data_IF_900304370836
#
_entry.id   IF_900304370836
#
_cell.length_a   1.000
_cell.length_b   1.000
_cell.length_c   1.000
_cell.angle_alpha   90.00
_cell.angle_beta   90.00
_cell.angle_gamma   90.00
#
_symmetry.space_group_name_H-M   'P 1'
#
loop_
_entity.id
_entity.type
_entity.pdbx_description
1 polymer ?
#
# COMPACT_ATOMS: atom_id res chain seq x y z
N UNK A 1 3.05 26.71 -2.03
CA UNK A 1 2.31 25.68 -1.83
C UNK A 1 2.72 24.65 -0.99
N UNK A 2 3.97 24.24 -1.08
CA UNK A 2 5.08 23.22 -0.07
C UNK A 2 5.18 23.79 1.00
N UNK A 3 5.65 25.14 1.09
CA UNK A 3 5.89 25.91 2.09
C UNK A 3 4.47 26.42 3.60
N UNK A 4 3.87 26.35 2.93
CA UNK A 4 2.39 26.87 3.51
C UNK A 4 1.98 24.85 4.19
N UNK A 5 2.01 24.26 3.58
CA UNK A 5 1.73 22.69 4.27
C UNK A 5 2.71 22.37 5.36
N UNK A 6 3.97 22.71 4.94
CA UNK A 6 4.48 22.83 6.27
C UNK A 6 4.60 23.52 7.34
N UNK A 7 3.65 24.59 7.48
CA UNK A 7 3.01 25.59 8.87
C UNK A 7 1.90 24.64 9.16
N UNK A 8 1.42 23.78 8.83
CA UNK A 8 -0.15 23.29 8.71
C UNK A 8 0.72 21.93 9.57
N UNK A 9 1.02 21.96 10.85
CA UNK A 9 1.42 21.15 12.47
C UNK A 9 0.08 20.15 12.12
N UNK A 10 0.18 19.16 10.77
CA UNK A 10 -1.27 18.12 10.94
C UNK A 10 -0.60 17.50 11.75
N UNK A 11 -0.53 16.50 12.94
CA UNK A 11 -0.34 15.96 13.41
C UNK A 11 -1.28 14.70 13.20
N UNK A 12 -0.82 13.94 11.76
CA UNK A 12 -1.77 12.92 11.10
C UNK A 12 -1.68 11.54 12.20
N UNK A 13 -2.93 11.05 12.66
CA UNK A 13 -3.15 10.02 13.61
C UNK A 13 -2.46 8.72 12.97
N UNK A 14 -1.50 8.53 12.68
CA UNK A 14 -1.26 7.27 11.92
C UNK A 14 -1.30 6.10 12.91
N UNK A 15 -1.30 6.60 14.92
CA UNK A 15 -1.84 4.88 15.23
C UNK A 15 -3.16 4.59 15.37
N UNK A 16 -3.88 5.51 15.29
CA UNK A 16 -5.64 5.69 14.54
C UNK A 16 -5.89 4.39 13.44
N UNK A 17 -4.97 5.23 12.40
CA UNK A 17 -5.07 4.93 10.83
C UNK A 17 -4.86 3.23 11.05
N UNK A 18 -3.58 3.06 11.42
CA UNK A 18 -2.59 1.54 11.86
C UNK A 18 -3.71 0.77 12.77
N UNK A 19 -4.46 1.18 13.75
CA UNK A 19 -5.75 0.10 14.83
C UNK A 19 -6.54 -0.11 13.73
N UNK A 20 -7.10 1.16 13.02
CA UNK A 20 -8.35 0.72 12.02
C UNK A 20 -8.06 -0.39 10.68
N UNK A 21 -6.65 -0.32 10.32
CA UNK A 21 -6.30 -1.11 9.08
C UNK A 21 -6.19 -2.64 9.83
N UNK A 22 -5.20 -3.04 11.01
CA UNK A 22 -5.75 -4.05 11.67
C UNK A 22 -6.49 -4.94 11.87
N UNK A 23 -7.59 -3.83 12.64
CA UNK A 23 -9.22 -4.36 12.94
C UNK A 23 -9.64 -5.06 11.86
N UNK A 24 -9.66 -4.03 10.65
CA UNK A 24 -10.06 -4.48 9.54
C UNK A 24 -9.34 -6.17 8.59
N UNK A 25 -8.28 -6.50 9.39
CA UNK A 25 -7.65 -7.67 8.44
C UNK A 25 -6.73 -6.91 7.38
N UNK A 26 -6.46 -5.57 7.16
CA UNK A 26 -5.58 -5.03 6.20
C UNK A 26 -4.48 -5.01 6.68
N UNK A 27 -3.36 -5.94 5.65
CA UNK A 27 -2.25 -5.93 6.14
C UNK A 27 -1.40 -5.16 5.22
N UNK A 28 -1.03 -5.74 3.72
CA UNK A 28 -0.20 -5.39 2.49
C UNK A 28 -1.63 -5.02 1.27
N UNK A 29 -2.79 -5.25 1.96
CA UNK A 29 -3.93 -5.21 0.62
C UNK A 29 -4.08 -6.02 -0.37
N UNK A 30 -3.48 -5.56 -1.61
CA UNK A 30 -3.02 -6.94 -2.53
C UNK A 30 -2.00 -6.75 -2.79
N UNK A 31 -0.94 -6.23 -2.23
CA UNK A 31 0.27 -6.10 -2.56
C UNK A 31 1.05 -7.39 -2.71
N UNK A 32 1.11 -8.55 -2.26
CA UNK A 32 0.99 -9.45 -1.97
C UNK A 32 0.37 -10.73 -2.00
N UNK A 33 -0.51 -10.26 -2.95
CA UNK A 33 -1.45 -11.41 -3.46
C UNK A 33 -0.83 -11.91 -5.07
N UNK A 34 -1.44 -12.67 -5.48
CA UNK A 34 -0.99 -13.26 -6.77
C UNK A 34 -1.22 -12.49 -7.87
N UNK A 35 -1.05 -12.11 -8.64
CA UNK A 35 -1.41 -11.09 -10.20
C UNK A 35 -2.29 -12.62 -10.66
N UNK A 36 -3.16 -12.22 -11.17
CA UNK A 36 -3.80 -12.83 -12.43
C UNK A 36 -2.64 -12.98 -13.74
N UNK A 37 -2.75 -11.82 -13.71
CA UNK A 37 -1.30 -11.64 -15.26
C UNK A 37 -0.10 -11.16 -14.61
N UNK A 38 0.99 -11.80 -14.74
CA UNK A 38 2.55 -11.65 -13.88
C UNK A 38 2.95 -10.68 -15.04
N UNK A 39 2.77 -10.29 -16.07
CA UNK A 39 3.00 -9.21 -17.10
C UNK A 39 2.65 -8.04 -17.17
N UNK A 40 1.66 -8.22 -16.24
CA UNK A 40 0.63 -6.69 -16.22
C UNK A 40 1.77 -5.51 -16.04
N UNK A 41 1.87 -4.40 -16.50
CA UNK A 41 2.77 -3.34 -16.11
C UNK A 41 2.48 -2.87 -14.35
N UNK A 42 0.74 -2.97 -14.22
CA UNK A 42 0.58 -2.93 -12.37
C UNK A 42 0.91 -3.47 -11.71
N UNK A 43 0.90 -4.44 -12.29
CA UNK A 43 1.41 -5.50 -11.23
C UNK A 43 2.09 -5.78 -10.03
N UNK A 44 2.22 -5.46 -8.74
CA UNK A 44 3.27 -5.40 -8.11
C UNK A 44 4.75 -6.16 -7.97
N UNK A 45 5.56 -5.48 -7.79
CA UNK A 45 6.84 -6.47 -7.57
C UNK A 45 6.79 -7.21 -6.57
N UNK A 46 6.25 -7.17 -5.62
CA UNK A 46 5.31 -7.30 -4.27
C UNK A 46 4.84 -8.81 -4.23
N UNK A 47 4.02 -8.95 -5.57
CA UNK A 47 3.58 -10.64 -5.64
C UNK A 47 4.32 -11.53 -5.95
N UNK A 48 3.79 -12.09 -5.32
CA UNK A 48 4.54 -13.56 -5.47
C UNK A 48 5.12 -14.20 -6.93
N UNK A 49 4.36 -14.00 -7.97
CA UNK A 49 4.09 -14.66 -9.48
C UNK A 49 4.81 -13.16 -10.46
N UNK A 50 4.64 -12.34 -10.00
CA UNK A 50 5.79 -10.88 -10.88
C UNK A 50 6.49 -11.54 -11.72
N UNK A 51 7.44 -12.25 -11.28
CA UNK A 51 8.71 -12.57 -12.39
C UNK A 51 8.54 -13.68 -12.81
N UNK A 52 6.95 -14.64 -12.66
CA UNK A 52 7.16 -16.28 -12.81
C UNK A 52 6.54 -16.28 -14.46
N UNK A 53 7.46 -16.66 -15.44
CA UNK A 53 6.64 -16.89 -16.65
C UNK A 53 5.49 -18.15 -16.16
N UNK A 54 4.31 -17.55 -16.71
CA UNK A 54 3.13 -18.63 -16.50
C UNK A 54 2.77 -18.98 -17.84
#
# INVERSE_FOLDING_TARGET
MLDEMKKLQFVFPFKTLEDYMKRAGITNGYQSKPCLNPADPECPETAPNKKSQQ
#
